data_IF_182536301081
#
_entry.id   IF_182536301081
#
_cell.length_a   1.000
_cell.length_b   1.000
_cell.length_c   1.000
_cell.angle_alpha   90.00
_cell.angle_beta   90.00
_cell.angle_gamma   90.00
#
_symmetry.space_group_name_H-M   'P 1'
#
loop_
_entity.id
_entity.type
_entity.pdbx_description
1 polymer ?
#
# COMPACT_ATOMS: atom_id res chain seq x y z
N UNK A 1 -8.20 17.62 1.67
CA UNK A 1 -7.99 17.40 3.29
C UNK A 1 -8.47 17.84 4.15
N UNK A 2 -9.07 16.65 5.45
CA UNK A 2 -9.70 17.25 6.35
C UNK A 2 -8.75 18.31 6.71
N UNK A 3 -9.25 19.58 7.11
CA UNK A 3 -8.02 20.49 8.29
C UNK A 3 -8.20 20.09 9.74
N UNK A 4 -8.11 19.09 10.36
CA UNK A 4 -8.72 18.75 11.43
C UNK A 4 -7.80 19.06 12.99
N UNK A 5 -6.32 19.61 12.36
CA UNK A 5 -5.21 19.98 13.11
C UNK A 5 -4.93 21.65 12.83
N UNK A 6 -5.80 22.10 11.94
CA UNK A 6 -5.26 23.30 10.51
C UNK A 6 -3.99 23.55 10.15
N UNK A 7 -3.34 22.15 9.95
CA UNK A 7 -2.10 22.18 9.36
C UNK A 7 -2.33 22.56 7.79
N UNK A 8 -3.48 22.53 7.36
CA UNK A 8 -3.58 22.36 5.79
C UNK A 8 -4.17 24.09 5.55
N UNK A 9 -5.01 24.67 6.66
CA UNK A 9 -5.05 26.82 6.47
C UNK A 9 -3.67 27.36 7.03
N UNK A 10 -2.86 26.25 7.87
CA UNK A 10 -1.64 27.05 7.84
C UNK A 10 -0.58 26.92 6.58
N UNK A 11 -0.55 26.03 6.22
CA UNK A 11 0.11 25.54 4.67
C UNK A 11 -1.02 26.55 3.69
N UNK A 12 -1.72 26.27 3.73
CA UNK A 12 -2.55 27.58 2.31
C UNK A 12 -2.22 29.00 2.64
N UNK A 13 -2.31 29.35 3.89
CA UNK A 13 -1.76 30.98 4.01
C UNK A 13 -0.87 31.17 3.99
N UNK A 14 0.05 30.41 3.77
CA UNK A 14 1.83 30.48 3.39
C UNK A 14 1.91 30.50 1.80
N UNK A 15 1.18 29.76 0.94
CA UNK A 15 1.65 29.39 -0.08
C UNK A 15 1.18 30.77 -1.55
N UNK A 16 1.44 30.20 -2.43
CA UNK A 16 1.89 31.70 -3.46
C UNK A 16 -0.08 31.99 -3.76
N UNK A 17 -0.06 33.42 -3.44
CA UNK A 17 -1.11 34.17 -4.27
C UNK A 17 -2.54 33.68 -4.96
N UNK A 18 -1.66 33.38 -6.09
CA UNK A 18 -2.00 32.66 -7.45
C UNK A 18 -2.54 31.44 -7.19
N UNK A 19 -2.39 30.19 -6.02
CA UNK A 19 -2.86 29.16 -6.31
C UNK A 19 -3.99 29.36 -5.37
N UNK A 20 -4.95 28.54 -6.06
CA UNK A 20 -6.75 28.49 -5.25
C UNK A 20 -6.63 26.82 -4.62
N UNK A 21 -6.78 27.40 -3.25
CA UNK A 21 -6.76 26.37 -2.56
C UNK A 21 -8.20 25.75 -2.07
N UNK A 22 -8.19 24.66 -1.83
CA UNK A 22 -10.13 24.30 -1.72
C UNK A 22 -9.93 23.31 -0.76
N UNK A 23 -10.49 23.24 0.50
CA UNK A 23 -10.44 22.43 1.74
C UNK A 23 -11.68 21.71 1.18
N UNK A 24 -11.37 20.62 1.72
CA UNK A 24 -12.80 19.75 1.23
C UNK A 24 -13.72 19.15 2.79
N UNK A 25 -14.94 19.54 2.58
CA UNK A 25 -15.52 19.28 3.95
C UNK A 25 -15.92 17.79 3.93
N UNK A 26 -15.25 17.57 5.40
CA UNK A 26 -15.48 15.94 5.41
C UNK A 26 -15.56 15.82 7.02
N UNK A 27 -16.64 14.92 7.20
CA UNK A 27 -16.22 14.56 8.33
C UNK A 27 -15.47 13.67 9.00
N UNK A 28 -14.60 14.37 9.66
CA UNK A 28 -13.75 13.58 10.07
C UNK A 28 -13.91 12.72 11.42
N UNK A 29 -14.13 11.44 11.40
CA UNK A 29 -14.36 10.58 12.44
C UNK A 29 -12.82 10.14 12.79
N UNK A 30 -11.62 10.20 12.23
CA UNK A 30 -10.69 9.59 12.77
C UNK A 30 -10.32 7.45 12.39
N UNK A 31 -10.78 7.70 11.55
CA UNK A 31 -11.12 6.39 10.07
C UNK A 31 -10.84 6.23 9.37
N UNK A 32 -10.40 5.11 8.50
CA UNK A 32 -9.58 4.95 7.34
C UNK A 32 -10.53 5.24 5.96
N UNK A 33 -11.83 4.84 6.23
CA UNK A 33 -12.99 5.63 5.39
C UNK A 33 -12.46 7.00 4.96
N UNK A 34 -12.15 7.62 6.31
CA UNK A 34 -11.99 9.42 5.67
C UNK A 34 -10.87 9.42 4.48
N UNK A 35 -9.76 8.69 4.66
CA UNK A 35 -9.44 8.52 3.74
C UNK A 35 -9.48 7.97 2.55
N UNK A 36 -10.37 7.49 2.05
CA UNK A 36 -11.02 6.89 1.02
C UNK A 36 -12.24 7.94 0.60
N UNK A 37 -12.81 8.49 1.49
CA UNK A 37 -13.90 9.36 1.05
C UNK A 37 -13.26 10.53 0.79
N UNK A 38 -12.06 11.07 1.19
CA UNK A 38 -11.61 12.09 0.91
C UNK A 38 -10.84 11.86 -0.78
N UNK A 39 -10.30 11.11 -0.96
CA UNK A 39 -10.02 10.56 -2.30
C UNK A 39 -10.61 10.30 -3.35
N UNK A 40 -12.25 9.78 -2.88
CA UNK A 40 -13.10 9.44 -4.14
C UNK A 40 -13.43 11.18 -4.41
N UNK A 41 -13.77 11.82 -3.49
CA UNK A 41 -13.90 13.63 -3.80
C UNK A 41 -12.85 14.09 -4.66
N UNK A 42 -11.57 14.02 -4.37
CA UNK A 42 -10.90 14.10 -4.87
C UNK A 42 -10.94 13.76 -6.58
N UNK A 43 -10.77 12.55 -6.97
CA UNK A 43 -11.32 11.99 -7.87
C UNK A 43 -12.45 12.22 -8.92
N UNK A 44 -13.65 12.56 -8.10
CA UNK A 44 -14.46 13.21 -8.70
C UNK A 44 -14.63 14.83 -8.85
N UNK A 45 -13.26 15.50 -8.60
CA UNK A 45 -13.50 16.39 -9.39
C UNK A 45 -12.18 17.12 -9.97
N UNK A 46 -11.95 15.75 -10.24
CA UNK A 46 -10.88 15.61 -11.50
C UNK A 46 -9.53 15.76 -11.13
N UNK A 47 -8.79 15.07 -9.92
CA UNK A 47 -7.57 15.59 -9.83
C UNK A 47 -6.52 14.73 -10.78
N UNK A 48 -5.92 15.26 -10.85
CA UNK A 48 -4.75 15.17 -11.79
C UNK A 48 -3.43 14.24 -11.45
N UNK A 49 -3.19 14.42 -10.17
CA UNK A 49 -2.41 13.96 -9.33
C UNK A 49 -2.62 13.68 -7.66
N UNK A 50 -2.30 13.04 -6.94
CA UNK A 50 -2.72 13.10 -5.61
C UNK A 50 -1.32 12.47 -4.52
N UNK A 51 -1.30 13.50 -3.29
CA UNK A 51 0.13 13.25 -2.42
C UNK A 51 -0.75 13.02 -1.29
N UNK A 52 -0.08 11.38 -0.65
CA UNK A 52 -0.77 10.87 0.08
C UNK A 52 0.43 11.44 1.41
N UNK A 53 0.19 11.27 2.24
CA UNK A 53 0.96 11.52 3.64
C UNK A 53 0.19 10.42 4.91
N UNK A 54 1.40 9.56 5.08
CA UNK A 54 0.84 8.26 5.85
C UNK A 54 1.73 7.44 5.73
N UNK A 55 1.27 6.14 6.32
CA UNK A 55 1.40 4.65 6.17
C UNK A 55 1.16 3.95 5.13
N UNK A 56 1.14 2.24 4.73
CA UNK A 56 0.40 1.50 4.02
C UNK A 56 -0.70 1.48 3.78
N UNK A 57 -1.48 1.58 5.89
CA UNK A 57 -2.83 1.51 5.36
C UNK A 57 -3.54 2.60 5.19
N UNK A 58 -2.98 3.83 5.09
CA UNK A 58 -3.20 4.88 4.78
C UNK A 58 -3.49 5.59 2.79
N UNK A 59 -2.52 4.21 1.96
CA UNK A 59 -2.15 4.42 1.25
C UNK A 59 -3.16 2.98 0.44
N UNK A 60 -3.29 2.18 1.06
CA UNK A 60 -4.53 1.62 0.55
C UNK A 60 -6.12 2.32 0.54
N UNK A 61 -6.07 3.03 2.00
CA UNK A 61 -7.83 2.99 1.60
C UNK A 61 -7.91 4.26 0.48
N UNK A 62 -6.79 5.39 0.07
CA UNK A 62 -6.58 6.01 -0.84
C UNK A 62 -6.91 4.78 -2.74
N UNK A 63 -6.36 4.15 -2.63
CA UNK A 63 -6.29 2.65 -3.68
C UNK A 63 -7.60 2.23 -3.61
N UNK A 64 -8.28 2.35 -2.39
CA UNK A 64 -9.73 1.78 -2.10
C UNK A 64 -10.91 2.72 -2.77
N UNK A 65 -10.45 3.84 -2.97
CA UNK A 65 -10.97 4.85 -3.40
C UNK A 65 -11.16 4.85 -5.46
N UNK A 66 -9.95 4.50 -5.86
CA UNK A 66 -9.79 4.63 -7.32
C UNK A 66 -8.15 4.26 -7.48
N UNK A 67 -7.55 3.70 -8.50
CA UNK A 67 -6.39 3.39 -8.77
C UNK A 67 -5.44 3.93 -10.22
N UNK A 68 -6.47 4.70 -10.52
CA UNK A 68 -6.37 5.74 -11.69
C UNK A 68 -5.14 6.84 -11.91
N UNK A 69 -5.39 7.50 -10.83
CA UNK A 69 -5.22 8.90 -10.65
C UNK A 69 -3.56 8.51 -10.25
N UNK A 70 -2.72 9.43 -10.02
CA UNK A 70 -1.03 9.36 -10.23
C UNK A 70 -1.02 9.86 -8.95
N UNK A 71 -0.43 8.64 -8.31
CA UNK A 71 -0.35 8.70 -6.47
C UNK A 71 1.60 8.92 -6.23
N UNK A 72 1.56 9.65 -5.42
CA UNK A 72 3.18 10.71 -4.77
C UNK A 72 3.06 10.04 -3.62
N UNK A 73 3.35 8.74 -2.91
CA UNK A 73 2.99 8.11 -1.71
C UNK A 73 3.89 8.55 -0.53
N UNK A 74 3.95 9.41 0.24
CA UNK A 74 4.95 10.10 1.27
C UNK A 74 4.95 9.42 2.68
N UNK A 75 5.92 8.34 3.01
CA UNK A 75 5.90 8.22 4.15
C UNK A 75 5.93 9.44 5.35
N UNK A 76 5.09 9.05 6.31
CA UNK A 76 5.07 9.73 7.90
C UNK A 76 5.68 9.19 8.65
N UNK A 77 6.01 8.12 8.58
CA UNK A 77 6.13 6.87 10.03
C UNK A 77 7.27 6.08 9.18
N UNK A 78 7.13 5.34 10.40
CA UNK A 78 8.46 3.84 9.87
C UNK A 78 7.59 2.85 10.07
N UNK A 79 8.42 1.62 9.40
CA UNK A 79 7.83 -0.02 9.16
C UNK A 79 6.31 0.55 7.87
N UNK A 80 6.89 1.20 7.24
CA UNK A 80 6.02 1.38 5.96
C UNK A 80 7.05 0.20 4.69
N UNK A 81 6.36 -0.10 3.40
CA UNK A 81 6.55 -0.76 2.69
C UNK A 81 6.47 -0.08 1.16
N UNK A 82 4.79 0.71 0.94
CA UNK A 82 4.91 1.23 -0.14
C UNK A 82 4.76 2.80 -0.18
N UNK A 83 5.23 3.52 0.99
CA UNK A 83 5.47 5.08 1.05
C UNK A 83 6.75 5.14 0.88
N UNK A 84 7.36 5.94 0.61
CA UNK A 84 8.82 6.71 0.53
C UNK A 84 9.12 7.60 1.27
N UNK A 85 10.18 7.73 2.05
CA UNK A 85 10.59 8.47 3.06
C UNK A 85 11.54 9.68 1.96
N UNK A 86 10.39 11.02 1.80
CA UNK A 86 11.43 12.17 1.01
C UNK A 86 10.89 13.27 1.59
N UNK A 87 11.29 14.30 1.12
CA UNK A 87 11.28 15.67 1.80
C UNK A 87 9.69 16.15 1.18
N UNK A 88 9.26 16.75 1.54
CA UNK A 88 7.87 17.43 1.24
C UNK A 88 8.20 18.37 0.13
N UNK A 89 8.90 19.16 0.14
CA UNK A 89 9.11 20.14 -1.31
C UNK A 89 9.52 18.91 -2.54
N UNK A 90 10.63 18.42 -2.62
CA UNK A 90 10.35 17.21 -3.74
C UNK A 90 9.14 16.25 -3.99
N UNK A 91 8.53 16.11 -3.52
CA UNK A 91 7.40 15.18 -3.53
C UNK A 91 6.33 16.17 -4.04
N UNK A 92 6.00 17.42 -3.28
CA UNK A 92 5.20 18.42 -4.47
C UNK A 92 5.78 19.48 -5.29
N UNK A 93 6.99 19.06 -5.68
CA UNK A 93 7.51 19.13 -6.92
C UNK A 93 6.92 18.49 -8.14
N UNK A 94 7.17 16.76 -7.52
CA UNK A 94 6.98 16.13 -8.50
C UNK A 94 5.31 15.90 -8.87
N UNK A 95 5.02 16.00 -7.91
CA UNK A 95 3.11 16.33 -8.32
C UNK A 95 2.74 17.35 -9.00
N UNK A 96 3.73 18.35 -8.41
CA UNK A 96 3.16 19.80 -9.53
C UNK A 96 3.72 19.26 -11.13
N UNK A 97 4.38 18.89 -11.46
CA UNK A 97 5.32 18.70 -12.57
C UNK A 97 4.12 17.77 -13.33
N UNK A 98 3.72 16.69 -12.71
CA UNK A 98 2.89 15.70 -13.05
C UNK A 98 1.17 16.22 -13.30
N UNK A 99 0.85 17.07 -12.35
CA UNK A 99 -0.97 18.02 -12.36
C UNK A 99 -0.81 18.72 -13.61
N UNK A 100 0.22 18.99 -14.03
CA UNK A 100 0.33 20.41 -14.82
C UNK A 100 0.65 19.67 -16.18
N UNK A 101 0.90 18.35 -16.53
CA UNK A 101 1.17 17.58 -17.79
C UNK A 101 2.18 17.94 -18.46
N UNK A 102 2.91 18.60 -17.42
CA UNK A 102 4.55 18.84 -17.83
C UNK A 102 5.75 17.48 -18.56
N UNK A 103 5.62 16.66 -18.02
CA UNK A 103 5.66 15.38 -17.93
C UNK A 103 4.54 14.57 -18.38
N UNK A 104 5.67 13.34 -18.97
CA UNK A 104 4.41 12.12 -19.51
C UNK A 104 4.59 11.71 -18.19
N UNK A 105 3.16 11.15 -17.92
CA UNK A 105 2.40 10.41 -16.66
C UNK A 105 3.06 8.61 -17.04
N UNK A 106 3.18 8.17 -18.06
CA UNK A 106 3.44 7.02 -18.27
C UNK A 106 4.56 6.53 -18.69
N UNK A 107 6.03 7.72 -18.50
CA UNK A 107 7.32 7.65 -18.17
C UNK A 107 7.79 7.65 -16.84
N UNK A 108 6.92 8.47 -16.41
CA UNK A 108 7.00 8.84 -14.91
C UNK A 108 6.75 7.97 -13.59
N UNK A 109 5.85 7.16 -13.81
CA UNK A 109 5.42 6.71 -13.22
C UNK A 109 5.26 4.77 -13.28
N UNK A 110 4.76 4.35 -12.14
CA UNK A 110 4.43 2.61 -12.41
C UNK A 110 3.31 1.80 -12.32
N UNK A 111 2.68 1.41 -12.42
CA UNK A 111 1.69 0.91 -12.18
C UNK A 111 1.99 -0.08 -10.94
N UNK A 112 1.66 -0.52 -9.87
CA UNK A 112 2.17 -1.25 -8.58
C UNK A 112 0.46 -2.18 -7.94
N UNK A 113 1.61 -3.54 -8.43
CA UNK A 113 0.49 -5.03 -8.34
C UNK A 113 -0.12 -4.66 -7.22
N UNK A 114 -1.03 -5.33 -6.76
CA UNK A 114 -2.02 -5.45 -5.74
C UNK A 114 -2.76 -6.82 -5.25
N UNK A 115 -3.37 -7.00 -4.39
CA UNK A 115 -3.59 -8.34 -3.88
C UNK A 115 -5.57 -8.05 -3.89
N UNK A 116 -6.19 -8.65 -3.90
CA UNK A 116 -7.62 -8.46 -3.65
C UNK A 116 -8.23 -9.27 -3.21
N UNK A 117 -8.87 -9.36 -2.07
CA UNK A 117 -9.22 -10.09 -0.86
C UNK A 117 -10.62 -10.49 -1.27
N UNK A 118 -11.15 -11.76 -1.54
CA UNK A 118 -12.72 -12.39 -1.86
C UNK A 118 -13.04 -12.93 -1.11
N UNK A 119 -14.24 -12.50 -0.36
CA UNK A 119 -14.82 -13.60 0.94
C UNK A 119 -16.48 -13.98 -0.05
N UNK A 120 -16.63 -15.63 -0.22
CA UNK A 120 -17.74 -15.65 -0.66
C UNK A 120 -18.42 -15.20 -1.85
N UNK A 121 -17.16 -15.01 -2.90
CA UNK A 121 -16.61 -14.29 -4.44
C UNK A 121 -17.37 -12.95 -4.23
N UNK A 122 -17.24 -12.47 -2.85
CA UNK A 122 -17.30 -11.02 -2.96
C UNK A 122 -16.05 -9.83 -2.59
N UNK A 123 -15.83 -9.41 -3.71
CA UNK A 123 -14.20 -8.40 -3.09
C UNK A 123 -14.48 -7.79 -1.57
N UNK A 124 -14.00 -7.75 -0.69
CA UNK A 124 -13.90 -7.58 1.08
C UNK A 124 -13.02 -6.16 1.22
N UNK A 125 -11.89 -6.26 0.48
CA UNK A 125 -10.62 -5.13 0.82
C UNK A 125 -9.68 -5.60 -0.26
N UNK A 126 -8.69 -5.44 -0.44
CA UNK A 126 -7.26 -5.04 -1.16
C UNK A 126 -6.05 -4.76 -0.72
N UNK A 127 -5.22 -5.47 -0.63
CA UNK A 127 -3.82 -4.75 0.20
C UNK A 127 -2.93 -4.63 -0.79
N UNK A 128 -1.78 -3.29 -0.36
CA UNK A 128 -0.97 -2.95 -1.77
C UNK A 128 0.73 -3.82 -1.06
N UNK A 129 0.53 -4.49 -0.03
CA UNK A 129 1.62 -5.23 0.46
C UNK A 129 1.79 -6.64 0.49
N UNK A 130 0.63 -6.79 1.82
CA UNK A 130 0.59 -8.41 1.78
C UNK A 130 -0.77 -8.81 2.39
N UNK A 131 -0.96 -9.78 2.13
CA UNK A 131 -2.48 -10.63 3.51
C UNK A 131 -1.45 -11.59 3.88
N UNK A 132 -2.24 -11.13 5.44
CA UNK A 132 -1.67 -12.73 6.47
C UNK A 132 -2.56 -13.40 6.40
N UNK A 133 -2.32 -14.63 6.51
CA UNK A 133 -3.67 -15.53 7.07
C UNK A 133 -3.47 -16.04 8.38
N UNK A 134 -4.18 -16.25 9.59
CA UNK A 134 -4.06 -16.09 10.84
C UNK A 134 -4.93 -17.14 11.33
N UNK A 135 -4.66 -18.35 12.19
CA UNK A 135 -5.35 -19.09 13.04
C UNK A 135 -6.43 -18.15 13.62
N UNK A 136 -5.69 -17.41 14.54
CA UNK A 136 -6.77 -16.71 15.67
C UNK A 136 -8.04 -15.90 15.29
N UNK A 137 -9.21 -16.53 15.53
CA UNK A 137 -10.34 -15.65 15.68
C UNK A 137 -10.57 -14.19 15.01
N UNK A 138 -9.91 -13.90 15.87
CA UNK A 138 -9.50 -12.58 16.54
C UNK A 138 -8.18 -12.15 16.67
N UNK A 139 -7.69 -10.83 16.13
CA UNK A 139 -6.35 -10.14 15.91
C UNK A 139 -6.66 -8.40 17.00
N UNK A 140 -6.29 -8.88 18.41
CA UNK A 140 -6.79 -8.01 19.23
C UNK A 140 -6.15 -6.55 19.27
N UNK A 141 -5.25 -6.38 18.46
CA UNK A 141 -3.72 -5.58 17.90
C UNK A 141 -4.23 -5.22 16.68
N UNK A 142 -3.47 -3.73 16.47
CA UNK A 142 -3.36 -2.82 15.48
C UNK A 142 -2.44 -3.61 14.72
N UNK A 143 -1.42 -4.61 14.94
CA UNK A 143 -0.21 -4.90 14.10
C UNK A 143 -0.17 -6.45 14.56
N UNK A 144 -0.20 -7.42 13.41
CA UNK A 144 0.62 -8.93 14.15
C UNK A 144 1.86 -8.94 14.53
N UNK A 145 2.33 -9.19 15.18
CA UNK A 145 3.62 -9.60 15.70
C UNK A 145 4.03 -10.68 16.14
N UNK A 146 2.82 -12.08 16.04
CA UNK A 146 2.68 -12.92 16.63
C UNK A 146 3.15 -13.98 15.25
N UNK A 147 4.51 -14.47 14.84
CA UNK A 147 4.32 -15.25 12.93
C UNK A 147 3.88 -16.49 13.50
N UNK A 148 4.30 -17.18 14.64
CA UNK A 148 3.65 -18.45 14.93
C UNK A 148 2.05 -19.05 14.71
N UNK A 149 1.00 -17.66 14.69
CA UNK A 149 -0.12 -17.99 14.25
C UNK A 149 -0.50 -17.52 13.10
N UNK A 150 0.52 -17.30 11.84
CA UNK A 150 0.26 -17.14 10.64
C UNK A 150 0.36 -18.66 9.94
N UNK A 151 -0.40 -18.68 8.93
CA UNK A 151 -0.39 -19.96 8.23
C UNK A 151 0.12 -19.63 6.50
N UNK A 152 -0.59 -18.69 6.00
CA UNK A 152 -0.56 -17.79 5.01
C UNK A 152 0.04 -16.85 5.07
N UNK A 153 0.68 -16.63 3.91
CA UNK A 153 1.10 -14.82 3.81
C UNK A 153 1.03 -14.86 2.35
N UNK A 154 0.34 -14.01 1.44
CA UNK A 154 0.51 -13.64 0.30
C UNK A 154 1.40 -12.28 0.29
N UNK A 155 2.30 -11.70 -0.99
CA UNK A 155 2.67 -10.83 -1.04
C UNK A 155 2.43 -10.41 -2.13
N UNK A 156 2.52 -8.84 -2.86
CA UNK A 156 2.00 -7.85 -3.88
C UNK A 156 2.83 -8.06 -5.12
N UNK A 157 4.29 -8.10 -4.29
CA UNK A 157 5.93 -8.66 -4.90
C UNK A 157 6.81 -8.54 -3.82
N UNK A 158 8.03 -8.98 -4.44
CA UNK A 158 9.30 -9.13 -3.45
C UNK A 158 9.94 -8.26 -3.49
N UNK A 159 10.07 -7.44 -2.16
CA UNK A 159 10.98 -5.98 -2.34
C UNK A 159 12.42 -6.44 -1.20
N UNK A 160 13.44 -5.99 -1.90
CA UNK A 160 14.83 -6.71 -0.67
C UNK A 160 14.60 -5.60 0.61
N UNK A 161 13.70 -4.34 0.09
CA UNK A 161 13.35 -3.18 1.28
C UNK A 161 12.29 -3.42 2.46
N UNK A 162 11.69 -4.20 2.14
CA UNK A 162 10.51 -4.89 2.65
C UNK A 162 10.75 -4.85 4.51
N UNK A 163 9.70 -4.77 5.49
CA UNK A 163 9.52 -4.97 6.77
C UNK A 163 8.69 -5.41 6.91
N UNK A 164 7.73 -6.28 8.38
CA UNK A 164 7.15 -6.37 8.60
C UNK A 164 6.62 -7.85 8.08
N UNK A 165 5.54 -8.76 7.90
CA UNK A 165 5.39 -10.06 6.99
C UNK A 165 6.11 -9.75 5.73
N UNK A 166 5.69 -8.51 4.95
CA UNK A 166 6.48 -8.94 3.69
C UNK A 166 7.99 -9.24 3.46
N UNK A 167 8.46 -9.09 4.75
CA UNK A 167 10.19 -9.57 4.52
C UNK A 167 10.03 -10.60 4.51
N UNK A 168 9.55 -11.41 5.42
CA UNK A 168 9.57 -13.30 5.39
C UNK A 168 10.32 -13.73 3.36
N UNK A 169 8.69 -12.94 2.97
CA UNK A 169 8.98 -13.67 0.97
C UNK A 169 10.02 -12.84 0.95
N UNK A 170 10.74 -11.84 1.31
CA UNK A 170 11.73 -10.52 0.87
C UNK A 170 13.11 -11.40 1.57
N UNK A 171 13.26 -12.46 2.01
CA UNK A 171 14.13 -13.39 2.69
C UNK A 171 14.66 -14.48 2.55
N UNK A 172 13.51 -15.00 1.13
CA UNK A 172 13.47 -16.33 0.96
C UNK A 172 14.33 -16.35 -0.68
N UNK A 173 14.96 -17.13 -0.93
CA UNK A 173 15.84 -17.44 -1.98
C UNK A 173 15.42 -17.70 -3.38
N UNK A 174 14.18 -16.27 -3.76
CA UNK A 174 13.51 -16.11 -4.97
C UNK A 174 14.13 -15.04 -5.69
N UNK A 175 14.14 -15.38 -7.22
CA UNK A 175 14.72 -14.34 -8.07
C UNK A 175 13.71 -13.55 -8.82
N UNK A 176 12.19 -13.20 -7.99
CA UNK A 176 11.11 -12.61 -8.29
C UNK A 176 10.75 -11.54 -7.88
N UNK A 177 10.23 -10.47 -8.49
CA UNK A 177 9.77 -9.48 -8.25
C UNK A 177 7.90 -9.23 -8.18
N UNK A 178 7.67 -10.13 -8.83
CA UNK A 178 6.21 -10.62 -8.84
C UNK A 178 5.36 -11.28 -7.39
N UNK A 179 4.28 -11.29 -7.20
CA UNK A 179 3.73 -11.94 -6.17
C UNK A 179 3.95 -13.49 -5.93
N UNK A 180 3.85 -13.26 -4.46
CA UNK A 180 4.60 -14.81 -3.77
C UNK A 180 3.03 -15.14 -3.10
N UNK A 181 2.61 -16.75 -3.11
CA UNK A 181 2.55 -16.86 -1.60
C UNK A 181 3.57 -18.13 -0.98
N UNK A 182 3.25 -18.02 -0.26
CA UNK A 182 4.54 -18.33 0.89
C UNK A 182 3.85 -19.08 2.31
N UNK A 183 3.50 -20.19 2.37
CA UNK A 183 3.23 -21.43 3.44
C UNK A 183 4.37 -21.16 4.58
N UNK A 184 3.74 -20.80 5.81
CA UNK A 184 4.60 -20.76 7.12
C UNK A 184 4.56 -22.18 7.96
N UNK A 185 5.45 -22.76 8.56
CA UNK A 185 5.22 -23.87 9.14
C UNK A 185 6.62 -24.58 9.22
N UNK A 186 6.81 -26.00 9.81
CA UNK A 186 7.60 -26.76 9.18
C UNK A 186 7.62 -27.45 8.14
N UNK A 187 8.91 -28.22 7.62
CA UNK A 187 9.08 -29.38 6.66
C UNK A 187 9.85 -28.56 5.90
N UNK A 188 10.14 -27.15 5.30
CA UNK A 188 11.20 -26.30 4.66
C UNK A 188 12.50 -25.92 5.40
N UNK A 189 12.19 -24.60 4.94
CA UNK A 189 13.47 -23.64 5.30
C UNK A 189 13.15 -23.16 6.50
N UNK A 190 13.80 -22.51 6.91
CA UNK A 190 14.21 -21.26 7.99
C UNK A 190 14.92 -20.35 7.50
N UNK A 191 13.70 -18.80 7.36
CA UNK A 191 14.55 -17.56 7.04
C UNK A 191 14.28 -16.75 8.79
N UNK A 192 15.51 -15.29 8.45
CA UNK A 192 15.60 -14.29 9.32
C UNK A 192 15.24 -13.47 8.95
N UNK A 193 13.71 -13.19 9.19
CA UNK A 193 13.25 -11.53 8.64
C UNK A 193 13.31 -10.70 9.61
N UNK A 194 12.62 -9.09 9.38
CA UNK A 194 12.78 -8.36 10.27
C UNK A 194 11.54 -7.82 9.91
N UNK A 195 10.93 -9.08 10.28
CA UNK A 195 9.50 -8.52 10.97
C UNK A 195 9.15 -8.18 11.61
N UNK A 196 9.87 -7.53 12.56
CA UNK A 196 9.71 -6.27 13.82
C UNK A 196 10.76 -5.07 13.55
N UNK A 197 10.50 -3.60 13.63
CA UNK A 197 11.29 -2.84 13.41
C UNK A 197 12.64 -3.36 14.56
N UNK A 198 13.88 -3.18 14.21
CA UNK A 198 14.46 -3.43 14.73
C UNK A 198 15.21 -5.10 14.96
N UNK A 199 14.11 -6.08 15.34
CA UNK A 199 14.19 -7.22 15.30
C UNK A 199 14.05 -8.46 14.01
N UNK A 200 15.27 -9.19 14.04
CA UNK A 200 14.84 -10.58 13.65
C UNK A 200 14.04 -11.43 14.08
N UNK A 201 13.37 -11.95 13.03
CA UNK A 201 12.59 -13.33 13.30
C UNK A 201 12.72 -14.80 12.45
N UNK A 202 13.50 -15.68 13.52
CA UNK A 202 13.38 -16.85 12.71
C UNK A 202 12.09 -17.67 12.30
N UNK A 203 11.59 -17.77 11.21
CA UNK A 203 10.86 -18.06 10.73
C UNK A 203 10.92 -19.40 9.59
N UNK A 204 10.12 -20.27 9.86
CA UNK A 204 9.94 -21.56 9.44
C UNK A 204 8.86 -21.20 8.14
N UNK A 205 9.43 -21.76 6.73
CA UNK A 205 8.63 -21.88 5.65
C UNK A 205 8.58 -23.08 5.10
N UNK A 206 6.89 -23.69 5.08
CA UNK A 206 7.47 -24.99 4.66
C UNK A 206 7.05 -25.06 2.81
N UNK A 207 6.50 -23.94 2.56
CA UNK A 207 6.69 -23.72 0.76
C UNK A 207 6.48 -22.55 0.65
N UNK A 208 6.86 -22.48 -0.65
CA UNK A 208 6.24 -21.00 -1.71
C UNK A 208 6.35 -21.35 -3.38
N UNK A 209 5.90 -20.49 -3.61
CA UNK A 209 5.32 -20.39 -5.14
C UNK A 209 4.84 -18.90 -5.81
N UNK A 210 5.15 -18.61 -7.00
CA UNK A 210 4.85 -17.52 -7.28
C UNK A 210 3.02 -17.72 -7.26
N UNK A 211 2.68 -16.13 -6.99
CA UNK A 211 0.86 -15.92 -7.46
C UNK A 211 1.39 -15.33 -8.67
N UNK A 212 0.34 -15.88 -9.83
CA UNK A 212 0.28 -15.67 -10.68
C UNK A 212 -1.01 -14.63 -10.56
N UNK A 213 -0.67 -13.32 -11.72
CA UNK A 213 -1.88 -12.65 -11.97
C UNK A 213 -3.09 -13.18 -12.50
N UNK A 214 -4.21 -12.62 -11.84
CA UNK A 214 -5.56 -12.54 -12.30
C UNK A 214 -6.09 -14.50 -12.12
N UNK A 215 -5.61 -15.10 -11.39
CA UNK A 215 -5.55 -16.29 -10.65
C UNK A 215 -6.39 -16.13 -9.24
N UNK A 216 -7.34 -16.32 -9.06
CA UNK A 216 -7.69 -16.32 -7.58
C UNK A 216 -6.95 -17.63 -6.91
N UNK A 217 -6.22 -17.60 -5.94
CA UNK A 217 -5.83 -18.65 -5.19
C UNK A 217 -6.46 -19.01 -3.74
N UNK A 218 -6.94 -19.99 -3.24
CA UNK A 218 -7.64 -19.83 -2.51
C UNK A 218 -7.57 -20.20 -0.71
N UNK A 219 -7.73 -19.67 0.04
CA UNK A 219 -7.13 -19.95 1.58
C UNK A 219 -7.48 -21.21 2.05
N UNK A 220 -6.58 -21.63 2.55
CA UNK A 220 -6.19 -22.97 2.72
C UNK A 220 -7.12 -23.09 4.46
N UNK A 221 -7.43 -21.86 5.33
CA UNK A 221 -7.84 -21.96 6.21
C UNK A 221 -9.30 -21.84 6.13
N UNK A 222 -10.04 -22.79 7.14
CA UNK A 222 -11.88 -22.82 7.38
C UNK A 222 -11.80 -21.76 8.11
N UNK A 223 -11.34 -21.17 8.61
CA UNK A 223 -11.98 -20.42 9.76
C UNK A 223 -10.79 -19.60 10.47
N UNK A 224 -10.57 -18.03 10.78
CA UNK A 224 -9.64 -17.63 11.01
C UNK A 224 -9.76 -15.87 10.96
N UNK A 225 -8.76 -15.39 10.74
CA UNK A 225 -8.40 -13.66 10.50
C UNK A 225 -7.34 -13.56 9.12
N UNK A 226 -7.82 -12.96 8.36
CA UNK A 226 -7.42 -12.45 7.21
C UNK A 226 -6.73 -10.74 7.73
N UNK A 227 -5.56 -10.41 7.51
CA UNK A 227 -4.77 -9.45 8.10
C UNK A 227 -4.14 -8.81 6.42
N UNK A 228 -4.55 -7.72 6.33
CA UNK A 228 -4.61 -6.89 5.42
C UNK A 228 -3.65 -5.73 5.39
N UNK A 229 -2.29 -5.57 4.98
CA UNK A 229 -0.90 -4.44 5.31
C UNK A 229 -0.85 -4.84 6.91
N UNK A 230 -0.99 -5.18 7.49
CA UNK A 230 -0.80 -5.77 9.16
C UNK A 230 -1.49 -4.95 9.77
N UNK A 231 -2.61 -4.14 9.37
CA UNK A 231 -3.78 -3.14 9.98
C UNK A 231 -5.03 -3.70 10.02
N UNK A 232 -5.35 -4.19 8.70
CA UNK A 232 -7.02 -4.27 9.23
C UNK A 232 -7.26 -5.91 9.14
N UNK A 233 -8.31 -6.45 9.40
CA UNK A 233 -8.61 -7.44 9.45
C UNK A 233 -10.04 -8.11 9.11
N UNK A 234 -9.95 -9.37 8.91
CA UNK A 234 -11.62 -9.76 7.95
C UNK A 234 -11.63 -11.14 8.77
N UNK A 235 -12.55 -11.35 9.57
CA UNK A 235 -13.01 -12.71 10.42
C UNK A 235 -13.35 -13.29 9.26
N UNK A 236 -12.65 -14.66 8.70
CA UNK A 236 -13.61 -16.05 7.98
C UNK A 236 -13.98 -16.81 9.15
N UNK A 237 -15.68 -17.53 8.48
CA UNK A 237 -15.88 -18.47 9.65
C UNK A 237 -15.92 -19.80 9.09
N UNK A 238 -16.47 -20.63 9.04
CA UNK A 238 -16.41 -22.21 9.06
C UNK A 238 -16.80 -22.58 7.53
N UNK A 239 -18.06 -21.94 7.38
CA UNK A 239 -18.88 -21.95 5.71
C UNK A 239 -18.40 -21.09 4.77
N UNK A 240 -17.47 -20.13 5.33
CA UNK A 240 -16.91 -19.42 4.48
C UNK A 240 -15.55 -19.62 3.21
N UNK A 241 -15.52 -19.17 1.91
CA UNK A 241 -14.25 -19.21 1.20
C UNK A 241 -14.04 -17.98 1.07
N UNK A 242 -12.30 -17.73 1.11
CA UNK A 242 -11.67 -16.75 0.70
C UNK A 242 -10.82 -16.99 -0.37
N UNK A 243 -10.58 -16.01 -1.23
CA UNK A 243 -9.46 -16.28 -2.44
C UNK A 243 -8.85 -14.93 -2.23
N UNK A 244 -7.27 -14.53 -2.45
CA UNK A 244 -6.53 -14.02 -2.95
C UNK A 244 -6.22 -13.77 -4.37
N UNK A 245 -6.36 -12.69 -4.79
CA UNK A 245 -6.19 -12.94 -6.35
C UNK A 245 -4.93 -11.51 -6.80
N UNK A 246 -3.89 -11.75 -6.78
CA UNK A 246 -2.69 -10.94 -7.46
C UNK A 246 -3.16 -10.30 -9.03
N UNK A 247 -3.42 -8.77 -8.66
CA UNK A 247 -3.92 -8.18 -10.05
C UNK A 247 -2.79 -6.63 -10.36
N UNK A 248 -3.00 -6.98 -11.48
CA UNK A 248 -1.98 -6.03 -12.31
C UNK A 248 -2.08 -4.19 -12.02
N UNK A 249 -3.64 -4.03 -12.27
CA UNK A 249 -4.25 -2.81 -12.59
C UNK A 249 -4.40 -2.45 -10.56
N UNK A 250 -2.98 -1.90 -9.97
CA UNK A 250 -2.97 -1.29 -8.78
C UNK A 250 -2.80 0.37 -8.98
N UNK A 251 -2.49 1.28 -7.87
CA UNK A 251 -2.14 2.54 -7.87
C UNK A 251 -1.22 2.60 -8.71
N UNK A 252 -1.33 3.74 -9.81
CA UNK A 252 -0.10 4.36 -10.19
C UNK A 252 0.99 5.25 -9.81
N UNK A 253 2.07 4.62 -9.23
CA UNK A 253 2.93 5.45 -8.40
C UNK A 253 4.10 6.27 -9.06
N UNK A 254 4.27 7.49 -8.73
CA UNK A 254 4.60 8.45 -9.70
C UNK A 254 6.45 8.15 -8.98
N UNK A 255 7.38 7.78 -9.83
CA UNK A 255 8.77 7.74 -9.31
C UNK A 255 9.27 9.75 -9.45
N UNK A 256 9.19 10.29 -8.15
CA UNK A 256 9.61 11.42 -7.62
C UNK A 256 11.02 11.71 -8.43
N UNK A 257 12.09 10.70 -8.88
CA UNK A 257 13.60 11.24 -9.43
C UNK A 257 13.20 11.20 -10.90
N UNK A 258 12.14 10.43 -11.21
CA UNK A 258 12.00 10.13 -12.83
C UNK A 258 11.45 11.63 -13.47
N UNK A 259 10.26 11.51 -12.27
CA UNK A 259 9.36 12.73 -12.42
C UNK A 259 10.20 14.32 -12.80
N UNK A 260 10.94 14.22 -11.43
CA UNK A 260 11.90 15.44 -11.55
C UNK A 260 12.84 15.53 -12.62
N UNK A 261 13.84 14.58 -12.87
CA UNK A 261 14.81 14.04 -13.73
C UNK A 261 13.89 14.63 -15.83
N UNK A 262 13.04 14.51 -15.73
CA UNK A 262 11.98 14.67 -17.08
C UNK A 262 11.90 16.27 -17.09
N UNK A 263 11.18 16.47 -15.81
CA UNK A 263 11.16 18.08 -16.37
C UNK A 263 11.93 19.12 -16.11
N UNK A 264 13.35 18.63 -15.69
CA UNK A 264 14.46 19.45 -15.72
C UNK A 264 15.28 18.92 -16.97
N UNK A 265 15.05 18.13 -17.98
CA UNK A 265 15.57 17.75 -18.97
C UNK A 265 14.48 18.37 -20.45
N UNK A 266 13.42 19.42 -19.76
CA UNK A 266 12.31 20.02 -20.29
C UNK A 266 12.65 21.13 -20.55
N UNK A 267 13.46 22.14 -19.49
CA UNK A 267 13.91 23.04 -19.30
C UNK A 267 12.65 23.66 -18.24
N UNK A 268 12.28 22.69 -17.38
CA UNK A 268 10.51 23.27 -16.70
C UNK A 268 11.72 24.45 -15.47
N UNK A 269 12.33 24.06 -14.93
CA UNK A 269 12.82 25.18 -13.90
C UNK A 269 13.68 25.91 -14.30
N UNK A 270 13.77 26.52 -15.78
CA UNK A 270 14.64 27.79 -16.13
C UNK A 270 13.17 29.08 -16.32
N UNK A 271 13.68 29.82 -15.91
CA UNK A 271 13.20 31.04 -15.94
C UNK A 271 13.97 32.37 -16.56
#
# INVERSE_FOLDING_TARGET
MPDSLQITSVAASKGPDDIEVEFLETQSIGKESDSTHAASVMIERGASCMVTLGGDGTNRAVAFAGVDVPLVPVSTGTNNVFPVLVEGTTAGLAAGVVATGAVDVAAVSTLRPMLEVHVDGTRRDLALIDVAISRQPYLGARAIWDVDQIEELFVSGVYPTSIGMASIAASLPVAVSEGLHVRLGPGGIAVSAPVTPGMFSTVPVAEWSPLPFDEPKTVSLSSGTIAVDGERSIVIHANQSAEITLVRDGPRVVSIDRALTAAGRAGGFVR
#
